data_IF_085329553921
#
_entry.id   IF_085329553921
#
_cell.length_a   1.000
_cell.length_b   1.000
_cell.length_c   1.000
_cell.angle_alpha   90.00
_cell.angle_beta   90.00
_cell.angle_gamma   90.00
#
_symmetry.space_group_name_H-M   'P 1'
#
loop_
_entity.id
_entity.type
_entity.pdbx_description
1 polymer ?
#
# COMPACT_ATOMS: atom_id res chain seq x y z
N UNK A 1 -5.95 -20.65 17.01
CA UNK A 1 -5.47 -19.37 17.12
C UNK A 1 -5.68 -18.70 15.41
N UNK A 2 -6.58 -18.39 14.94
CA UNK A 2 -6.48 -17.43 13.51
C UNK A 2 -5.46 -16.44 13.65
N UNK A 3 -4.40 -16.74 12.58
CA UNK A 3 -3.62 -15.57 12.25
C UNK A 3 -3.87 -14.78 11.59
N UNK A 4 -4.90 -13.58 12.44
CA UNK A 4 -5.15 -12.37 11.52
C UNK A 4 -3.99 -11.71 11.13
N UNK A 5 -3.27 -12.31 9.87
CA UNK A 5 -2.49 -11.17 9.13
C UNK A 5 -3.37 -10.18 8.54
N UNK A 6 -2.29 -8.93 9.09
CA UNK A 6 -2.93 -7.70 8.38
C UNK A 6 -2.70 -7.51 7.50
N UNK A 7 -3.03 -7.20 6.58
CA UNK A 7 -3.08 -7.05 5.04
C UNK A 7 -2.04 -6.42 4.69
N UNK A 8 -1.47 -5.38 5.49
CA UNK A 8 -0.17 -5.15 4.81
C UNK A 8 0.93 -5.78 5.01
N UNK A 9 1.18 -7.10 5.62
CA UNK A 9 1.95 -8.04 5.29
C UNK A 9 1.51 -9.51 4.14
N UNK A 10 0.49 -9.00 4.03
CA UNK A 10 -0.24 -10.31 2.73
C UNK A 10 0.14 -9.84 1.62
N UNK A 11 -0.15 -8.35 1.53
CA UNK A 11 0.62 -7.04 0.34
C UNK A 11 2.12 -7.20 0.29
N UNK A 12 2.99 -7.07 1.07
CA UNK A 12 4.02 -7.18 1.38
C UNK A 12 4.73 -8.41 0.39
N UNK A 13 4.18 -10.00 1.37
CA UNK A 13 4.45 -10.94 0.84
C UNK A 13 4.45 -11.60 -0.78
N UNK A 14 3.07 -10.75 -1.24
CA UNK A 14 2.72 -10.85 -2.32
C UNK A 14 3.84 -10.07 -3.25
N UNK A 15 4.40 -8.91 -2.69
CA UNK A 15 4.91 -8.48 -3.52
C UNK A 15 6.56 -8.61 -4.00
N UNK A 16 6.53 -10.11 -2.50
CA UNK A 16 8.01 -10.65 -3.38
C UNK A 16 8.15 -11.97 -3.71
N UNK A 17 6.83 -12.70 -3.71
CA UNK A 17 6.30 -14.23 -4.01
C UNK A 17 6.15 -13.87 -5.67
N UNK A 18 5.07 -12.71 -6.18
CA UNK A 18 4.88 -12.75 -7.18
C UNK A 18 5.53 -11.28 -8.13
N UNK A 19 6.74 -10.74 -7.47
CA UNK A 19 7.07 -9.29 -7.71
C UNK A 19 7.50 -8.94 -9.44
N UNK A 20 7.40 -9.70 -10.58
CA UNK A 20 7.30 -9.65 -12.29
C UNK A 20 5.85 -9.61 -12.63
N UNK A 21 4.36 -10.19 -11.81
CA UNK A 21 3.44 -10.43 -12.32
C UNK A 21 3.36 -9.38 -12.42
N UNK A 22 1.91 -8.77 -13.31
CA UNK A 22 1.14 -7.74 -13.30
C UNK A 22 0.10 -8.20 -11.69
N UNK A 23 0.13 -6.65 -11.45
CA UNK A 23 -0.37 -6.59 -10.06
C UNK A 23 -1.67 -5.52 -10.20
N UNK A 24 -1.76 -4.45 -11.15
CA UNK A 24 -2.78 -3.38 -11.54
C UNK A 24 -2.48 -3.23 -12.57
N UNK A 25 -3.91 -3.30 -13.46
CA UNK A 25 -4.11 -2.22 -15.05
C UNK A 25 -4.90 -1.56 -14.60
N UNK A 26 -4.70 0.04 -15.23
CA UNK A 26 -6.07 0.43 -15.04
C UNK A 26 -5.22 1.36 -16.75
N UNK A 27 -6.16 1.37 -17.56
CA UNK A 27 -6.22 2.25 -18.78
C UNK A 27 -4.70 1.77 -19.44
N UNK A 28 -4.01 2.43 -19.76
CA UNK A 28 -2.57 2.23 -20.41
C UNK A 28 -1.63 2.12 -19.87
N UNK A 29 -1.84 2.34 -18.26
CA UNK A 29 -0.56 1.81 -17.62
C UNK A 29 -0.55 0.13 -16.70
N UNK A 30 0.12 -0.16 -16.84
CA UNK A 30 0.71 -1.83 -16.47
C UNK A 30 1.50 -2.09 -15.10
N UNK A 31 1.22 -1.79 -13.94
CA UNK A 31 2.10 -2.11 -12.86
C UNK A 31 2.14 -3.72 -12.56
N UNK A 32 3.74 -3.75 -12.24
CA UNK A 32 3.71 -5.18 -11.44
C UNK A 32 3.62 -5.01 -9.73
N UNK A 33 3.79 -6.18 -9.17
CA UNK A 33 3.71 -6.37 -8.03
C UNK A 33 5.22 -5.80 -7.10
N UNK A 34 6.22 -5.91 -7.79
CA UNK A 34 7.36 -5.09 -7.39
C UNK A 34 7.10 -3.65 -7.43
N UNK A 35 6.75 -2.83 -8.94
CA UNK A 35 6.51 -1.85 -8.78
C UNK A 35 5.50 -0.98 -8.12
N UNK A 36 4.26 -1.42 -7.54
CA UNK A 36 3.58 -1.08 -7.03
C UNK A 36 3.61 -1.19 -5.40
N UNK A 37 4.32 -2.31 -5.10
CA UNK A 37 5.09 -1.96 -3.82
C UNK A 37 5.86 -1.01 -3.28
N UNK A 38 6.67 -0.94 -4.27
CA UNK A 38 8.03 0.29 -3.95
C UNK A 38 7.46 1.55 -4.04
N UNK A 39 6.51 1.89 -5.24
CA UNK A 39 5.64 2.95 -5.01
C UNK A 39 4.92 3.11 -3.41
N UNK A 40 3.85 1.97 -3.19
CA UNK A 40 3.37 2.39 -1.93
C UNK A 40 4.26 2.79 -1.18
N UNK A 41 5.55 1.73 -0.56
CA UNK A 41 6.46 2.26 0.46
C UNK A 41 6.75 3.84 0.19
N UNK A 42 7.18 4.09 -0.46
CA UNK A 42 7.93 5.61 -1.27
C UNK A 42 6.79 6.73 -0.73
N UNK A 43 4.88 6.40 -1.00
CA UNK A 43 4.11 7.37 -0.20
C UNK A 43 4.32 6.91 1.36
N UNK A 44 3.88 5.57 1.18
CA UNK A 44 4.06 5.56 3.29
C UNK A 44 5.09 6.25 4.11
N UNK A 45 6.36 6.17 3.46
CA UNK A 45 6.89 7.05 4.26
C UNK A 45 6.59 8.21 3.98
N UNK A 46 6.52 9.14 3.38
CA UNK A 46 5.76 10.37 3.37
C UNK A 46 4.54 10.60 4.13
N UNK A 47 3.57 9.62 4.02
CA UNK A 47 2.57 9.62 5.22
C UNK A 47 3.42 9.40 6.50
N UNK A 48 4.17 8.94 7.24
CA UNK A 48 4.81 8.65 8.28
C UNK A 48 5.13 10.55 9.16
N UNK A 49 5.04 11.15 8.14
CA UNK A 49 5.77 12.78 8.17
C UNK A 49 4.45 13.10 9.16
N UNK A 50 3.34 12.32 8.34
CA UNK A 50 1.69 12.94 9.21
C UNK A 50 1.22 12.87 10.69
N UNK A 51 0.78 13.41 11.24
CA UNK A 51 0.37 13.23 12.67
C UNK A 51 -1.11 13.10 12.82
N UNK A 52 -1.72 12.53 11.32
CA UNK A 52 -3.07 12.00 11.36
C UNK A 52 -3.24 11.19 11.29
N UNK A 53 -4.39 10.63 12.14
CA UNK A 53 -4.68 9.23 11.79
C UNK A 53 -6.02 8.37 10.45
N UNK A 54 -6.67 10.01 10.14
CA UNK A 54 -7.20 9.41 8.30
C UNK A 54 -5.87 9.66 7.88
N UNK A 55 -6.05 9.67 6.56
CA UNK A 55 -5.68 9.67 5.69
C UNK A 55 -7.08 9.68 4.52
N UNK A 56 -7.31 11.26 3.97
CA UNK A 56 -8.33 11.03 2.70
C UNK A 56 -7.30 10.66 1.19
N UNK A 57 -7.76 10.23 -0.06
CA UNK A 57 -7.55 10.07 -0.82
C UNK A 57 -8.02 10.74 -1.79
N UNK A 58 -7.93 11.46 -2.62
CA UNK A 58 -8.14 12.44 -3.35
C UNK A 58 -7.93 12.09 -4.81
N UNK A 59 -8.59 11.86 -5.96
CA UNK A 59 -7.77 11.76 -7.44
C UNK A 59 -8.68 10.54 -8.29
N UNK A 60 -8.67 10.96 -9.31
CA UNK A 60 -8.99 10.35 -10.32
C UNK A 60 -8.84 8.23 -10.18
N UNK A 61 -10.04 7.53 -10.73
CA UNK A 61 -9.17 6.36 -11.01
C UNK A 61 -7.77 5.90 -11.59
N UNK A 62 -6.88 6.25 -10.58
CA UNK A 62 -5.57 6.35 -11.85
C UNK A 62 -4.81 5.14 -10.70
N UNK A 63 -3.56 4.43 -11.08
CA UNK A 63 -2.62 3.92 -10.31
C UNK A 63 -2.01 4.54 -8.68
N UNK A 64 -1.89 5.49 -9.54
CA UNK A 64 -1.40 6.51 -8.25
C UNK A 64 -2.15 6.68 -6.96
N UNK A 65 -3.44 7.13 -7.39
CA UNK A 65 -4.53 6.53 -6.28
C UNK A 65 -4.88 5.28 -5.41
N UNK A 66 -4.89 4.35 -5.92
CA UNK A 66 -4.69 2.77 -5.19
C UNK A 66 -3.51 2.76 -4.77
N UNK A 67 -2.67 3.04 -4.82
CA UNK A 67 -1.06 2.81 -4.22
C UNK A 67 -0.66 3.59 -2.97
N UNK A 68 -1.75 4.76 -3.00
CA UNK A 68 -2.05 5.48 -1.91
C UNK A 68 -2.63 4.67 -0.73
N UNK A 69 -3.88 4.32 -1.30
CA UNK A 69 -4.46 2.96 -0.56
C UNK A 69 -3.50 2.06 0.18
N UNK A 70 -2.81 1.41 -0.72
CA UNK A 70 -1.63 0.58 0.33
C UNK A 70 -0.70 0.46 0.50
N UNK A 71 -0.44 1.90 0.35
CA UNK A 71 0.84 2.57 1.15
C UNK A 71 -0.09 3.43 3.04
N UNK A 72 -1.24 3.16 2.67
CA UNK A 72 -2.05 3.63 4.00
C UNK A 72 -1.91 2.81 5.00
N UNK A 73 -2.34 1.58 4.42
CA UNK A 73 -2.26 0.13 4.86
C UNK A 73 -1.02 -0.06 5.29
N UNK A 74 -0.29 -0.26 4.41
CA UNK A 74 1.23 -0.73 5.11
C UNK A 74 1.44 0.34 6.46
N UNK A 75 1.13 1.38 6.35
CA UNK A 75 1.64 2.14 7.27
C UNK A 75 1.16 2.12 8.85
N UNK A 76 -0.20 1.38 8.67
CA UNK A 76 -1.11 0.75 10.16
C UNK A 76 -0.21 -0.19 10.84
N UNK A 77 1.05 -0.23 9.94
CA UNK A 77 2.29 -0.98 11.21
C UNK A 77 2.70 -0.70 12.24
N UNK A 78 3.35 0.47 11.84
CA UNK A 78 4.14 1.81 12.90
C UNK A 78 2.78 2.71 13.81
N UNK A 79 1.95 2.23 14.05
CA UNK A 79 1.42 3.22 14.81
C UNK A 79 0.91 2.36 15.99
N UNK A 80 1.53 2.37 17.24
CA UNK A 80 1.12 1.89 18.48
C UNK A 80 -0.55 2.18 18.28
N UNK A 81 -1.91 0.93 18.54
CA UNK A 81 -2.86 1.15 18.83
C UNK A 81 -2.78 2.03 20.39
N UNK A 82 -3.58 3.17 19.95
CA UNK A 82 -3.95 4.09 21.41
C UNK A 82 -4.13 3.33 22.15
N UNK A 83 -4.07 2.98 23.45
CA UNK A 83 -4.37 2.87 24.94
C UNK A 83 -4.22 4.29 25.88
#
# INVERSE_FOLDING_TARGET
MTMNHHLGQLLQAAATKYAHLEALSIKDDSWSYQQLHEFAALLARGFALSSGKYCALLGPRHIGTLAGAIARIMLRKNLPASQ
#
